data_IF_731746962818
#
_entry.id   IF_731746962818
#
_cell.length_a   1.000
_cell.length_b   1.000
_cell.length_c   1.000
_cell.angle_alpha   90.00
_cell.angle_beta   90.00
_cell.angle_gamma   90.00
#
_symmetry.space_group_name_H-M   'P 1'
#
loop_
_entity.id
_entity.type
_entity.pdbx_description
1 polymer ?
#
# COMPACT_ATOMS: atom_id res chain seq x y z
N UNK A 1 -5.47 0.90 15.21
CA UNK A 1 -3.99 1.21 15.19
C UNK A 1 -3.34 0.01 14.17
N UNK A 2 -4.48 -0.80 13.34
CA UNK A 2 -4.37 -2.18 12.58
C UNK A 2 -4.08 -1.22 11.48
N UNK A 3 -4.02 -0.30 10.61
CA UNK A 3 -4.02 -0.38 9.35
C UNK A 3 -2.12 0.32 8.59
N UNK A 4 -1.76 1.52 9.70
CA UNK A 4 -0.40 1.77 9.59
C UNK A 4 0.70 1.34 9.61
N UNK A 5 0.53 0.11 10.47
CA UNK A 5 1.20 -1.25 11.05
C UNK A 5 1.46 -1.86 9.56
N UNK A 6 0.38 -2.27 9.05
CA UNK A 6 0.78 -2.74 7.24
C UNK A 6 0.86 -2.12 6.25
N UNK A 7 0.62 -0.52 5.96
CA UNK A 7 1.48 0.34 5.23
C UNK A 7 2.69 0.13 5.24
N UNK A 8 3.42 0.47 7.00
CA UNK A 8 4.58 0.60 6.75
C UNK A 8 5.23 -1.00 6.59
N UNK A 9 4.76 -2.28 6.80
CA UNK A 9 5.28 -3.50 6.34
C UNK A 9 5.17 -3.39 4.77
N UNK A 10 3.85 -2.61 4.49
CA UNK A 10 4.18 -3.00 2.57
C UNK A 10 5.50 -2.08 2.27
N UNK A 11 5.46 -0.62 2.89
CA UNK A 11 6.44 -0.03 2.19
C UNK A 11 7.68 -0.63 2.44
N UNK A 12 8.38 -1.23 3.29
CA UNK A 12 9.80 -1.66 3.54
C UNK A 12 9.54 -2.98 2.97
N UNK A 13 8.44 -4.22 2.29
CA UNK A 13 8.89 -4.79 1.79
C UNK A 13 8.99 -4.82 0.36
N UNK A 14 8.41 -3.81 -0.45
CA UNK A 14 8.52 -2.85 -1.29
C UNK A 14 9.90 -2.34 -1.48
N UNK A 15 10.21 -1.30 -0.51
CA UNK A 15 11.63 -1.05 -0.61
C UNK A 15 12.84 -2.56 -0.48
N UNK A 16 12.65 -3.25 0.17
CA UNK A 16 13.13 -4.51 0.07
C UNK A 16 13.09 -5.30 -1.26
N UNK A 17 11.77 -5.68 -1.65
CA UNK A 17 11.84 -6.39 -3.08
C UNK A 17 12.17 -5.43 -4.03
N UNK A 18 12.31 -4.21 -4.28
CA UNK A 18 12.27 -3.45 -5.39
C UNK A 18 13.93 -3.13 -5.26
N UNK A 19 14.76 -3.32 -4.52
CA UNK A 19 16.23 -3.35 -4.13
C UNK A 19 16.46 -4.72 -4.77
N UNK A 20 16.38 -6.31 -4.06
CA UNK A 20 16.30 -7.24 -4.71
C UNK A 20 16.45 -7.49 -6.40
N UNK A 21 15.11 -6.83 -6.40
CA UNK A 21 15.18 -7.03 -8.03
C UNK A 21 15.75 -6.57 -8.88
N UNK A 22 16.60 -5.43 -8.28
CA UNK A 22 17.78 -5.04 -9.58
C UNK A 22 18.91 -6.31 -9.90
N UNK A 23 18.76 -7.23 -9.04
CA UNK A 23 19.74 -8.34 -9.04
C UNK A 23 19.25 -9.47 -10.07
N UNK A 24 19.52 -9.99 -11.83
CA UNK A 24 20.92 -9.91 -12.30
C UNK A 24 20.53 -8.14 -12.99
N UNK A 25 21.31 -7.52 -13.06
CA UNK A 25 21.63 -5.98 -12.84
C UNK A 25 21.58 -5.76 -14.66
N UNK A 26 20.21 -6.07 -15.04
CA UNK A 26 19.74 -5.35 -15.92
C UNK A 26 19.20 -3.99 -16.64
N UNK A 27 19.08 -3.27 -17.39
CA UNK A 27 18.12 -1.93 -17.30
C UNK A 27 17.06 -1.82 -17.05
N UNK A 28 15.75 -2.85 -17.68
CA UNK A 28 14.83 -2.98 -16.94
C UNK A 28 14.35 -3.21 -15.64
N UNK A 29 15.55 -4.21 -15.02
CA UNK A 29 15.42 -4.72 -13.66
C UNK A 29 16.06 -3.49 -12.80
N UNK A 30 16.88 -2.81 -13.07
CA UNK A 30 17.32 -1.38 -12.25
C UNK A 30 15.98 0.05 -12.41
N UNK A 31 15.60 -0.12 -13.57
CA UNK A 31 14.51 0.93 -13.56
C UNK A 31 13.18 0.25 -12.88
N UNK A 32 12.80 -0.71 -12.97
CA UNK A 32 11.91 -1.01 -12.18
C UNK A 32 11.82 -1.35 -10.78
N UNK A 33 13.23 -1.92 -10.20
CA UNK A 33 13.52 -2.04 -9.03
C UNK A 33 13.65 -0.46 -8.06
N UNK A 34 14.16 0.49 -8.87
CA UNK A 34 14.79 1.83 -8.62
C UNK A 34 12.79 2.19 -8.34
N UNK A 35 11.87 2.28 -9.05
CA UNK A 35 10.95 2.65 -9.10
C UNK A 35 9.93 2.00 -8.11
N UNK A 36 10.07 0.95 -7.49
CA UNK A 36 9.28 0.18 -6.55
C UNK A 36 10.42 0.14 -5.21
N UNK A 37 11.69 0.47 -5.17
CA UNK A 37 11.93 0.76 -4.24
C UNK A 37 11.49 2.62 -3.81
N UNK A 38 11.61 3.34 -4.40
CA UNK A 38 11.23 5.07 -3.93
C UNK A 38 9.75 4.76 -3.95
N UNK A 39 8.89 3.84 -4.60
CA UNK A 39 7.49 4.32 -3.82
C UNK A 39 7.73 3.46 -2.96
N UNK A 40 8.02 2.74 -2.07
CA UNK A 40 7.93 1.44 -1.60
C UNK A 40 8.44 2.82 -0.01
N UNK A 41 9.69 3.37 -0.09
CA UNK A 41 10.00 4.54 0.89
C UNK A 41 9.10 5.58 0.67
N UNK A 42 8.27 6.08 -0.17
CA UNK A 42 6.95 7.08 0.01
C UNK A 42 6.14 6.74 0.74
N UNK A 43 5.63 5.33 0.58
CA UNK A 43 4.79 4.87 1.25
C UNK A 43 4.80 4.44 2.86
N UNK A 44 5.97 4.51 3.27
CA UNK A 44 6.25 4.50 4.47
C UNK A 44 6.61 5.55 5.56
N UNK A 45 7.04 6.82 3.87
CA UNK A 45 7.53 8.44 4.86
C UNK A 45 5.87 8.96 4.78
N UNK A 46 5.36 8.49 4.07
CA UNK A 46 3.81 8.79 4.44
C UNK A 46 3.00 8.30 5.64
N UNK A 47 3.44 7.35 6.37
CA UNK A 47 2.64 6.92 7.69
C UNK A 47 3.69 7.73 8.65
N UNK A 48 4.23 8.35 8.83
CA UNK A 48 4.95 9.19 10.14
C UNK A 48 4.99 10.19 9.86
N UNK A 49 5.00 10.82 8.50
CA UNK A 49 4.44 12.66 8.44
C UNK A 49 3.67 12.66 7.25
N UNK A 50 2.40 13.42 7.32
CA UNK A 50 1.67 13.96 5.83
C UNK A 50 2.08 14.92 5.81
N UNK A 51 3.06 15.55 4.94
CA UNK A 51 3.08 16.57 4.12
C UNK A 51 1.92 17.41 3.56
N UNK A 52 1.44 18.39 3.68
CA UNK A 52 0.57 18.86 3.39
C UNK A 52 0.52 19.34 1.83
N UNK A 53 2.02 19.59 1.44
CA UNK A 53 2.12 19.75 -0.12
C UNK A 53 1.49 18.36 -1.11
N UNK A 54 2.11 17.62 -0.43
CA UNK A 54 1.65 16.06 -1.08
C UNK A 54 0.28 15.76 -1.20
N UNK A 55 -0.14 15.55 -0.24
CA UNK A 55 -1.56 15.34 -0.03
C UNK A 55 -2.34 15.99 -1.47
N UNK A 56 -2.21 16.62 -1.85
CA UNK A 56 -2.94 17.23 -3.16
C UNK A 56 -2.67 16.61 -4.45
N UNK A 57 -1.01 15.76 -4.90
CA UNK A 57 -0.97 15.35 -5.53
C UNK A 57 -0.89 13.46 -5.59
N UNK A 58 -0.95 13.23 -4.52
CA UNK A 58 -0.74 11.75 -4.15
C UNK A 58 -2.50 11.58 -3.60
N UNK A 59 -3.32 12.61 -4.04
CA UNK A 59 -4.76 11.99 -3.38
C UNK A 59 -5.38 10.09 -3.42
N UNK A 60 -5.11 9.76 -4.43
CA UNK A 60 -5.21 7.81 -4.11
C UNK A 60 -4.83 7.48 -3.52
N UNK A 61 -3.24 7.82 -3.46
CA UNK A 61 -2.63 6.98 -1.54
C UNK A 61 -3.07 7.58 -0.69
N UNK A 62 -4.69 8.28 -0.40
CA UNK A 62 -5.22 8.24 0.52
C UNK A 62 -6.72 7.81 0.89
N UNK A 63 -6.79 7.61 -0.21
CA UNK A 63 -8.15 6.30 -0.48
C UNK A 63 -7.61 4.77 -0.32
N UNK A 64 -8.77 3.87 0.46
CA UNK A 64 -7.97 2.60 0.06
C UNK A 64 -8.58 1.82 -0.83
N UNK A 65 -8.96 2.09 -2.05
CA UNK A 65 -9.21 1.72 -2.95
C UNK A 65 -7.89 2.24 -3.98
N UNK A 66 -7.71 3.54 -4.16
CA UNK A 66 -6.29 4.14 -4.58
C UNK A 66 -5.21 2.95 -4.34
N UNK A 67 -4.61 2.51 -2.60
CA UNK A 67 -3.76 2.11 -2.20
C UNK A 67 -3.99 0.64 -2.52
N UNK A 68 -4.86 -0.09 -2.20
CA UNK A 68 -5.04 -1.21 -3.12
C UNK A 68 -4.50 -1.52 -4.65
N UNK A 69 -5.07 -0.87 -5.57
CA UNK A 69 -5.37 -0.61 -6.54
C UNK A 69 -3.23 -0.35 -7.19
N UNK A 70 -2.79 0.35 -6.36
CA UNK A 70 -0.96 0.30 -6.27
C UNK A 70 -0.38 -0.19 -5.75
N UNK A 71 -0.89 -1.35 -4.78
CA UNK A 71 -0.34 -2.55 -3.81
C UNK A 71 -0.42 -3.32 -5.05
N UNK A 72 -1.53 -3.74 -6.17
CA UNK A 72 -1.75 -5.06 -6.21
C UNK A 72 -0.26 -5.22 -8.33
N UNK A 73 -0.87 -3.13 -8.34
CA UNK A 73 0.17 -3.27 -9.29
C UNK A 73 1.88 -3.44 -9.09
N UNK A 74 2.19 -2.80 -7.86
CA UNK A 74 3.70 -3.48 -7.55
C UNK A 74 4.24 -4.56 -6.98
N UNK A 75 3.08 -5.37 -6.66
CA UNK A 75 2.74 -6.48 -6.21
C UNK A 75 3.46 -7.17 -7.64
N UNK A 76 2.20 -6.82 -8.74
CA UNK A 76 2.61 -7.32 -9.97
C UNK A 76 3.62 -7.24 -10.92
N UNK A 77 4.42 -5.96 -10.70
CA UNK A 77 6.02 -5.97 -11.07
C UNK A 77 6.92 -6.75 -10.50
N UNK A 78 6.75 -6.87 -9.07
CA UNK A 78 7.99 -8.06 -8.31
C UNK A 78 7.46 -9.21 -8.83
N UNK A 79 6.87 -9.86 -9.34
CA UNK A 79 6.81 -11.45 -9.57
C UNK A 79 7.32 -11.62 -11.26
N UNK A 80 8.56 -11.21 -10.87
CA UNK A 80 9.34 -11.78 -11.94
C UNK A 80 10.61 -12.31 -11.27
N UNK A 81 11.58 -12.78 -12.19
CA UNK A 81 13.12 -14.15 -11.97
C UNK A 81 13.55 -14.35 -10.67
N UNK A 82 12.64 -13.85 -9.86
CA UNK A 82 13.71 -14.64 -8.27
C UNK A 82 12.20 -15.06 -7.14
N UNK A 83 12.96 -15.76 -6.59
CA UNK A 83 11.75 -16.61 -5.27
C UNK A 83 11.39 -15.74 -4.22
N UNK A 84 12.60 -15.04 -4.12
CA UNK A 84 12.22 -13.71 -2.93
C UNK A 84 11.25 -12.63 -3.91
N UNK A 85 11.41 -11.81 -4.58
CA UNK A 85 10.95 -11.28 -5.19
C UNK A 85 9.22 -11.80 -5.33
N UNK A 86 8.57 -12.74 -5.89
CA UNK A 86 7.56 -13.63 -5.59
C UNK A 86 7.17 -13.83 -4.59
N UNK A 87 7.51 -14.21 -3.58
CA UNK A 87 7.16 -13.96 -2.22
C UNK A 87 6.80 -12.66 -1.81
N UNK A 88 7.88 -11.15 -1.75
CA UNK A 88 7.02 -10.20 -1.64
C UNK A 88 6.00 -9.70 -2.55
N UNK A 89 6.19 -10.02 -3.85
CA UNK A 89 5.24 -9.39 -4.62
C UNK A 89 3.77 -9.72 -4.56
N UNK A 90 3.88 -11.18 -4.33
CA UNK A 90 2.23 -12.16 -3.81
C UNK A 90 1.87 -11.39 -2.71
N UNK A 91 2.53 -11.10 -1.63
CA UNK A 91 2.38 -10.81 -0.03
C UNK A 91 2.04 -9.49 -0.87
N UNK A 92 2.33 -8.50 -1.44
CA UNK A 92 2.11 -6.81 -1.34
C UNK A 92 0.59 -7.03 -1.96
N UNK A 93 0.67 -8.13 -2.91
CA UNK A 93 -0.63 -7.92 -3.97
C UNK A 93 -2.01 -8.29 -3.60
N UNK A 94 -1.85 -9.54 -2.77
CA UNK A 94 -2.88 -9.94 -1.58
C UNK A 94 -3.61 -8.89 -0.75
N UNK A 95 -2.32 -8.29 -0.17
CA UNK A 95 -3.08 -7.10 0.39
C UNK A 95 -3.39 -5.98 -0.21
N UNK A 96 -2.99 -5.47 -1.47
CA UNK A 96 -3.90 -4.55 -2.33
C UNK A 96 -4.96 -4.86 -2.74
N UNK A 97 -5.53 -6.46 -2.68
CA UNK A 97 -6.98 -7.08 -3.15
C UNK A 97 -7.47 -6.85 -1.96
N UNK A 98 -7.16 -6.91 -0.78
CA UNK A 98 -7.97 -6.85 1.06
C UNK A 98 -7.85 -5.44 0.88
N UNK A 99 -7.40 -4.62 0.37
CA UNK A 99 -7.75 -2.88 0.65
C UNK A 99 -8.73 -2.39 -0.56
N UNK A 100 -8.71 -3.48 -1.56
CA UNK A 100 -9.94 -3.11 -2.49
C UNK A 100 -10.82 -3.81 -1.99
N UNK A 101 -10.86 -4.65 -1.15
CA UNK A 101 -12.09 -5.24 -0.73
C UNK A 101 -12.64 -4.60 0.67
N UNK A 102 -11.80 -4.32 1.47
CA UNK A 102 -12.30 -2.85 2.66
C UNK A 102 -12.97 -1.67 2.02
N UNK A 103 -12.89 -1.42 0.82
CA UNK A 103 -13.95 0.00 0.66
C UNK A 103 -15.13 -0.44 0.22
N UNK A 104 -14.99 -1.66 0.11
CA UNK A 104 -16.63 -1.83 -0.15
C UNK A 104 -17.28 -2.68 1.08
N UNK A 105 -16.96 -2.27 2.92
CA UNK A 105 -17.43 -2.68 3.93
C UNK A 105 -17.95 -0.99 4.51
N UNK A 106 -19.14 -1.08 4.26
CA UNK A 106 -19.27 0.08 4.70
C UNK A 106 -19.50 0.07 6.11
N UNK A 107 -18.84 1.48 6.78
CA UNK A 107 -19.21 1.37 8.40
C UNK A 107 -20.29 1.51 8.53
N UNK A 108 -20.74 0.75 9.57
CA UNK A 108 -22.25 0.79 9.90
C UNK A 108 -22.19 1.88 10.77
N UNK A 109 -23.03 2.24 10.45
CA UNK A 109 -23.51 3.88 10.86
C UNK A 109 -24.66 3.23 12.18
N UNK A 110 -23.66 3.44 13.80
CA UNK A 110 -24.48 2.79 14.40
C UNK A 110 -26.09 3.13 14.63
N UNK A 111 -27.09 2.15 15.00
CA UNK A 111 -28.53 2.32 14.68
C UNK A 111 -28.81 3.28 15.77
N UNK A 112 -29.52 4.13 14.68
CA UNK A 112 -30.50 5.35 15.26
C UNK A 112 -31.12 5.18 17.05
N UNK A 113 -31.38 3.91 17.66
CA UNK A 113 -31.86 3.80 18.35
C UNK A 113 -31.11 4.27 20.23
N UNK A 114 -29.53 4.48 19.78
CA UNK A 114 -28.49 5.31 20.69
C UNK A 114 -28.37 6.61 20.74
N UNK A 115 -29.01 7.08 19.79
CA UNK A 115 -29.47 8.96 19.76
C UNK A 115 -30.22 9.65 20.39
N UNK A 116 -31.61 9.01 21.07
CA UNK A 116 -32.63 9.27 21.73
C UNK A 116 -33.11 9.02 22.89
N UNK A 117 -31.78 8.67 23.80
CA UNK A 117 -32.05 8.56 25.23
C UNK A 117 -30.98 9.96 25.96
N UNK A 118 -31.07 10.47 24.91
CA UNK A 118 -30.98 12.36 26.11
C UNK A 118 -31.85 13.16 25.81
N UNK A 119 -33.37 13.00 25.98
CA UNK A 119 -34.53 13.78 26.17
C UNK A 119 -34.35 13.98 27.92
N UNK A 120 -34.69 15.24 28.21
CA UNK A 120 -35.15 15.88 29.41
C UNK A 120 -34.12 16.00 30.60
#
# INVERSE_FOLDING_TARGET
MSSRLINLVVGALMAAGGIFHMFPISIPNVVIGAYVAIFGAAVALLEFQIPAPISRYASFLFSFIGRGAFYIFAGSILLENHVINIIFGTIIGIIGICYVILEFIPPIEAPVNMKEVETV
#
